data_IF_211299450845
#
_entry.id   IF_211299450845
#
_cell.length_a   1.000
_cell.length_b   1.000
_cell.length_c   1.000
_cell.angle_alpha   90.00
_cell.angle_beta   90.00
_cell.angle_gamma   90.00
#
_symmetry.space_group_name_H-M   'P 1'
#
loop_
_entity.id
_entity.type
_entity.pdbx_description
1 polymer ?
#
# COMPACT_ATOMS: atom_id res chain seq x y z
N UNK A 1 -13.00 6.97 3.41
CA UNK A 1 -12.17 6.00 3.00
C UNK A 1 -11.24 6.30 4.23
N UNK A 2 -10.25 7.14 4.90
CA UNK A 2 -9.26 6.89 5.84
C UNK A 2 -9.98 6.52 7.05
N UNK A 3 -11.27 6.54 7.32
CA UNK A 3 -11.58 5.94 8.75
C UNK A 3 -11.31 4.19 8.27
N UNK A 4 -11.93 3.86 7.29
CA UNK A 4 -12.28 2.44 7.26
C UNK A 4 -10.63 1.46 7.06
N UNK A 5 -9.90 2.47 6.85
CA UNK A 5 -8.10 1.93 6.60
C UNK A 5 -7.41 2.36 7.76
N UNK A 6 -8.26 3.78 8.67
CA UNK A 6 -7.42 3.21 10.10
C UNK A 6 -8.60 2.32 11.46
N UNK A 7 -9.15 2.05 10.75
CA UNK A 7 -10.29 0.71 11.61
C UNK A 7 -9.11 -0.64 11.24
N UNK A 8 -9.18 -0.56 9.97
CA UNK A 8 -8.08 -2.01 9.50
C UNK A 8 -7.17 -2.35 10.46
N UNK A 9 -6.08 -0.88 10.34
CA UNK A 9 -5.15 -0.96 11.02
C UNK A 9 -5.01 -1.05 12.46
N UNK A 10 -5.68 -0.05 13.01
CA UNK A 10 -6.20 -0.17 14.63
C UNK A 10 -6.11 -1.79 15.04
N UNK A 11 -7.42 -2.71 14.61
CA UNK A 11 -7.95 -3.57 14.87
C UNK A 11 -6.98 -4.64 14.55
N UNK A 12 -6.25 -4.30 13.68
CA UNK A 12 -4.98 -5.97 12.96
C UNK A 12 -4.02 -5.63 14.13
N UNK A 13 -3.66 -4.14 14.14
CA UNK A 13 -2.70 -4.30 15.30
C UNK A 13 -2.71 -4.62 16.95
N UNK A 14 -3.86 -4.73 17.32
CA UNK A 14 -4.03 -5.17 18.34
C UNK A 14 -4.46 -6.48 18.56
N UNK A 15 -4.88 -7.33 17.40
CA UNK A 15 -4.86 -8.77 17.22
C UNK A 15 -3.42 -8.95 17.05
N UNK A 16 -2.36 -8.33 16.54
CA UNK A 16 -0.76 -8.87 16.19
C UNK A 16 -0.17 -8.86 17.39
N UNK A 17 -0.82 -7.96 18.18
CA UNK A 17 0.16 -7.57 19.40
C UNK A 17 -0.59 -9.11 20.13
N UNK A 18 -1.71 -8.71 20.33
CA UNK A 18 -2.47 -10.08 21.08
C UNK A 18 -1.80 -11.79 20.87
N UNK A 19 -0.80 -11.52 19.52
CA UNK A 19 -0.55 -12.74 18.74
C UNK A 19 0.49 -13.26 19.11
N UNK A 20 1.30 -12.40 19.87
CA UNK A 20 2.86 -12.54 19.99
C UNK A 20 3.79 -11.76 18.80
N UNK A 21 3.23 -10.66 18.35
CA UNK A 21 4.28 -9.60 17.28
C UNK A 21 3.97 -8.29 18.08
N UNK A 22 4.17 -8.04 19.67
CA UNK A 22 4.17 -6.39 20.42
C UNK A 22 4.36 -5.36 19.98
N UNK A 23 5.52 -5.90 18.87
CA UNK A 23 6.02 -4.22 17.87
C UNK A 23 5.58 -3.85 17.02
N UNK A 24 4.59 -4.40 16.59
CA UNK A 24 3.94 -4.42 14.84
C UNK A 24 3.61 -3.23 15.19
N UNK A 25 3.86 -2.57 14.20
CA UNK A 25 3.04 -1.65 13.60
C UNK A 25 2.70 -0.98 11.91
N UNK A 26 2.21 -0.65 12.00
CA UNK A 26 1.59 -0.04 10.72
C UNK A 26 2.37 1.04 10.23
N UNK A 27 2.80 1.47 8.57
CA UNK A 27 3.16 2.37 8.21
C UNK A 27 2.19 3.49 8.78
N UNK A 28 2.61 4.53 8.89
CA UNK A 28 1.60 5.75 8.79
C UNK A 28 0.99 5.93 8.20
N UNK A 29 1.52 5.91 6.71
CA UNK A 29 0.54 6.45 5.39
C UNK A 29 0.02 5.26 4.74
N UNK A 30 -0.88 5.63 4.16
CA UNK A 30 -1.41 4.84 2.81
C UNK A 30 -1.97 4.95 1.63
N UNK A 31 -1.88 4.31 0.55
CA UNK A 31 -2.29 4.88 -0.81
C UNK A 31 -3.27 4.13 -1.30
N UNK A 32 -4.23 5.14 -1.93
CA UNK A 32 -5.53 4.97 -2.11
C UNK A 32 -5.54 5.36 -3.96
N UNK A 33 -5.80 4.17 -4.76
CA UNK A 33 -5.65 4.29 -5.93
C UNK A 33 -7.30 3.80 -6.81
N UNK A 34 -7.96 4.79 -7.40
CA UNK A 34 -9.55 4.08 -7.83
C UNK A 34 -9.02 3.41 -9.26
N UNK A 35 -9.61 2.25 -9.69
CA UNK A 35 -9.51 1.53 -11.07
C UNK A 35 -10.94 1.40 -11.36
N UNK A 36 -11.10 1.00 -13.00
CA UNK A 36 -11.81 1.19 -13.45
C UNK A 36 -12.61 -0.46 -13.79
N UNK A 37 -13.68 -0.67 -14.15
CA UNK A 37 -14.23 -2.06 -13.97
C UNK A 37 -13.57 -2.85 -15.31
N UNK A 38 -12.95 -2.10 -16.50
CA UNK A 38 -12.72 -2.48 -17.60
C UNK A 38 -11.01 -3.47 -16.52
N UNK A 39 -10.30 -2.63 -15.88
CA UNK A 39 -8.98 -2.89 -15.65
C UNK A 39 -8.86 -3.98 -14.41
N UNK A 40 -9.88 -4.07 -14.02
CA UNK A 40 -9.80 -5.07 -12.89
C UNK A 40 -8.99 -6.63 -12.90
N UNK A 41 -9.63 -7.24 -13.70
CA UNK A 41 -8.27 -8.62 -14.61
C UNK A 41 -6.86 -7.81 -14.27
N UNK A 42 -6.36 -7.01 -15.22
CA UNK A 42 -5.31 -6.53 -14.99
C UNK A 42 -4.94 -6.27 -13.29
N UNK A 43 -5.27 -5.61 -12.94
CA UNK A 43 -4.81 -4.92 -11.66
C UNK A 43 -5.51 -6.49 -10.36
N UNK A 44 -6.01 -7.28 -10.58
CA UNK A 44 -6.22 -8.90 -10.16
C UNK A 44 -4.39 -9.27 -10.43
N UNK A 45 -4.35 -9.07 -11.12
CA UNK A 45 -2.97 -10.54 -11.95
C UNK A 45 -1.59 -9.48 -11.25
N UNK A 46 -2.16 -8.29 -11.51
CA UNK A 46 -1.05 -7.35 -11.13
C UNK A 46 -0.56 -7.62 -9.55
N UNK A 47 -1.87 -8.03 -8.43
CA UNK A 47 -1.81 -8.09 -6.96
C UNK A 47 -1.20 -9.75 -7.03
N UNK A 48 -1.49 -10.64 -7.85
CA UNK A 48 -1.11 -11.89 -7.64
C UNK A 48 0.02 -12.37 -8.17
N UNK A 49 1.34 -11.59 -8.70
CA UNK A 49 2.36 -11.48 -9.01
C UNK A 49 3.34 -10.53 -8.56
N UNK A 50 2.63 -9.86 -7.43
CA UNK A 50 3.60 -8.49 -6.70
C UNK A 50 4.94 -9.04 -6.16
N UNK A 51 5.00 -10.38 -5.25
CA UNK A 51 5.76 -11.34 -4.85
C UNK A 51 7.22 -11.41 -5.67
N UNK A 52 6.84 -11.71 -6.96
CA UNK A 52 7.86 -11.92 -7.93
C UNK A 52 8.13 -10.52 -8.54
N UNK A 53 7.42 -9.59 -8.58
CA UNK A 53 7.68 -8.22 -9.08
C UNK A 53 8.48 -7.37 -8.19
N UNK A 54 8.30 -7.52 -6.69
CA UNK A 54 9.09 -6.84 -5.54
C UNK A 54 10.88 -7.72 -5.47
N UNK A 55 10.75 -9.02 -6.25
CA UNK A 55 12.69 -9.42 -6.12
C UNK A 55 13.11 -8.54 -7.04
N UNK A 56 12.36 -7.59 -8.21
CA UNK A 56 13.26 -6.98 -9.00
C UNK A 56 13.15 -5.34 -8.74
N UNK A 57 12.03 -5.08 -8.23
CA UNK A 57 11.40 -3.45 -8.12
C UNK A 57 11.68 -3.29 -6.96
N UNK A 58 11.71 -2.24 -6.44
CA UNK A 58 11.50 -2.16 -4.63
C UNK A 58 10.07 -1.31 -4.75
N UNK A 59 9.55 -1.60 -3.53
CA UNK A 59 8.20 -0.75 -3.36
C UNK A 59 8.14 0.80 -3.62
N UNK A 60 9.49 1.10 -3.00
CA UNK A 60 9.35 2.75 -3.59
C UNK A 60 9.90 2.98 -4.77
N UNK A 61 10.15 2.62 -5.64
CA UNK A 61 10.34 2.69 -7.11
C UNK A 61 8.84 2.61 -7.55
N UNK A 62 7.82 1.62 -7.00
CA UNK A 62 6.61 1.29 -7.68
C UNK A 62 5.73 2.21 -7.31
N UNK A 63 5.97 3.13 -5.76
CA UNK A 63 5.37 3.58 -5.47
C UNK A 63 5.44 5.07 -5.89
N UNK A 64 6.33 5.60 -6.30
CA UNK A 64 6.50 6.62 -7.28
C UNK A 64 5.99 6.78 -8.60
N UNK A 65 6.19 5.53 -9.01
CA UNK A 65 5.60 5.26 -10.51
C UNK A 65 3.79 5.42 -10.18
N UNK A 66 3.44 4.76 -9.45
CA UNK A 66 1.73 4.64 -8.99
C UNK A 66 1.58 6.04 -8.89
N UNK A 67 2.37 6.77 -8.21
CA UNK A 67 1.84 8.44 -8.07
C UNK A 67 1.96 9.17 -9.25
N UNK A 68 3.28 8.71 -10.15
CA UNK A 68 3.13 9.70 -11.80
C UNK A 68 2.51 9.14 -12.48
N UNK A 69 1.71 7.68 -12.67
CA UNK A 69 0.73 7.32 -13.66
C UNK A 69 -0.65 8.20 -13.31
N UNK A 70 -0.74 8.59 -12.08
CA UNK A 70 -2.14 8.60 -11.23
C UNK A 70 -2.14 10.36 -11.36
N UNK A 71 -1.26 11.32 -11.68
CA UNK A 71 -0.65 12.38 -11.87
C UNK A 71 -1.12 13.25 -10.60
N UNK A 72 -0.51 12.57 -9.39
CA UNK A 72 -0.36 12.92 -7.96
C UNK A 72 0.93 13.64 -7.62
N UNK A 73 1.12 15.08 -7.95
CA UNK A 73 2.53 15.88 -7.35
C UNK A 73 3.32 14.90 -6.28
N UNK A 74 4.36 14.66 -5.83
CA UNK A 74 4.92 14.28 -4.70
C UNK A 74 6.00 15.17 -4.39
N UNK A 75 6.82 15.08 -3.57
CA UNK A 75 8.14 15.66 -2.89
C UNK A 75 8.95 14.42 -2.36
N UNK A 76 9.85 13.81 -2.68
CA UNK A 76 10.81 13.27 -2.58
C UNK A 76 11.07 13.40 -1.54
N UNK A 77 11.52 14.05 -0.96
CA UNK A 77 12.05 14.48 0.53
C UNK A 77 10.68 13.85 1.83
N UNK A 78 9.51 13.66 1.30
CA UNK A 78 8.54 13.77 2.25
C UNK A 78 7.49 12.52 1.45
N UNK A 79 7.76 11.73 0.51
CA UNK A 79 6.79 10.76 -0.18
C UNK A 79 7.02 9.64 1.21
N UNK A 80 7.98 9.01 1.98
CA UNK A 80 8.11 7.91 2.74
C UNK A 80 8.02 8.22 3.82
N UNK A 81 7.80 9.20 4.46
CA UNK A 81 7.67 9.76 5.95
C UNK A 81 9.24 9.77 6.56
#
# INVERSE_FOLDING_TARGET
MADAINSIKSVSSGWMHDNGVPLFDWQAGYGAFSVSKSSLNRVRQYILTQEEHHKKISFEDEFRELLRRHGIAFDERFVFG
#
